data_IF_942345732306
#
_entry.id   IF_942345732306
#
_cell.length_a   1.000
_cell.length_b   1.000
_cell.length_c   1.000
_cell.angle_alpha   90.00
_cell.angle_beta   90.00
_cell.angle_gamma   90.00
#
_symmetry.space_group_name_H-M   'P 1'
#
loop_
_entity.id
_entity.type
_entity.pdbx_description
1 polymer ?
#
# COMPACT_ATOMS: atom_id res chain seq x y z
N UNK A 1 -7.62 25.37 -14.13
CA UNK A 1 -6.87 23.49 -13.99
C UNK A 1 -5.56 23.69 -12.60
N UNK A 2 -6.00 22.75 -12.29
CA UNK A 2 -4.77 22.32 -11.09
C UNK A 2 -3.63 21.50 -11.98
N UNK A 3 -2.67 22.05 -11.67
CA UNK A 3 -1.26 21.49 -12.55
C UNK A 3 -0.87 20.28 -11.95
N UNK A 4 -1.34 19.32 -12.49
CA UNK A 4 -0.03 17.80 -12.34
C UNK A 4 1.09 17.99 -12.20
N UNK A 5 1.84 16.86 -11.87
CA UNK A 5 3.51 17.06 -12.07
C UNK A 5 3.58 15.68 -12.01
N UNK A 6 4.76 14.68 -12.78
CA UNK A 6 5.45 13.27 -12.65
C UNK A 6 5.16 12.68 -11.44
N UNK A 7 5.03 13.86 -9.87
CA UNK A 7 5.13 13.33 -8.61
C UNK A 7 3.50 12.41 -8.92
N UNK A 8 2.65 13.28 -9.32
CA UNK A 8 1.11 13.02 -9.58
C UNK A 8 0.60 11.62 -10.08
N UNK A 9 1.70 10.98 -10.05
CA UNK A 9 1.62 9.49 -10.76
C UNK A 9 1.87 8.52 -9.66
N UNK A 10 2.44 8.87 -8.43
CA UNK A 10 3.30 8.35 -7.50
C UNK A 10 2.41 7.98 -6.55
N UNK A 11 2.50 6.82 -6.09
CA UNK A 11 1.57 6.30 -4.59
C UNK A 11 1.77 6.73 -3.40
N UNK A 12 2.13 8.30 -3.21
CA UNK A 12 2.37 9.28 -2.56
C UNK A 12 1.16 10.66 -1.90
N UNK A 13 0.11 10.18 -2.95
CA UNK A 13 -0.91 11.22 -2.27
C UNK A 13 -1.42 11.33 -0.98
N UNK A 14 -1.24 12.26 -0.05
CA UNK A 14 -1.94 12.38 0.86
C UNK A 14 -3.67 12.68 0.75
N UNK A 15 -4.30 13.74 0.15
CA UNK A 15 -5.54 14.27 -0.62
C UNK A 15 -6.20 14.44 -2.16
N UNK A 16 -7.09 13.94 -2.32
CA UNK A 16 -7.45 14.19 -3.63
C UNK A 16 -7.13 15.49 -4.63
N UNK A 17 -6.18 16.20 -4.13
CA UNK A 17 -5.58 17.41 -4.64
C UNK A 17 -4.38 16.87 -5.65
N UNK A 18 -3.27 17.04 -6.47
CA UNK A 18 -2.29 17.23 -7.24
C UNK A 18 -1.08 17.84 -6.01
N UNK A 19 0.27 17.36 -6.28
CA UNK A 19 1.33 17.58 -5.28
C UNK A 19 1.35 18.46 -4.99
N UNK A 20 1.39 19.99 -5.79
CA UNK A 20 1.53 21.53 -5.61
C UNK A 20 0.74 21.90 -5.03
N UNK A 21 -0.63 21.42 -4.73
CA UNK A 21 -1.56 22.03 -3.45
C UNK A 21 -1.23 21.37 -2.18
N UNK A 22 -0.49 20.43 -1.94
CA UNK A 22 -0.16 19.78 -0.69
C UNK A 22 1.06 20.21 -0.11
N UNK A 23 1.10 21.09 0.89
CA UNK A 23 2.26 21.82 1.64
C UNK A 23 3.13 20.99 2.38
N UNK A 24 2.71 19.50 2.96
CA UNK A 24 2.85 18.51 3.88
C UNK A 24 2.56 17.49 4.60
N UNK A 25 3.17 16.63 4.45
CA UNK A 25 2.50 14.97 4.75
C UNK A 25 2.31 15.34 6.38
N UNK A 26 1.17 14.60 6.54
CA UNK A 26 0.72 14.75 8.09
C UNK A 26 1.38 13.28 8.15
N UNK A 27 1.60 13.45 9.76
CA UNK A 27 2.70 12.34 10.38
C UNK A 27 1.97 11.23 10.36
N UNK A 28 0.56 10.33 10.40
CA UNK A 28 0.29 9.78 10.49
C UNK A 28 -1.16 9.61 9.04
N UNK A 29 -0.64 9.84 8.09
CA UNK A 29 -1.45 9.70 6.84
C UNK A 29 -0.42 9.02 5.94
N UNK A 30 -1.13 8.25 5.32
CA UNK A 30 -1.14 7.31 4.38
C UNK A 30 -1.87 6.68 3.24
N UNK A 31 -1.13 6.72 1.96
CA UNK A 31 -1.86 5.64 1.34
C UNK A 31 -1.77 4.52 1.36
N UNK A 32 -3.10 3.53 0.62
CA UNK A 32 -3.36 2.50 1.02
C UNK A 32 -4.25 1.35 -0.06
N UNK A 33 -3.64 0.42 -0.54
CA UNK A 33 -3.98 -0.67 -1.59
C UNK A 33 -4.62 -1.52 -0.57
N UNK A 34 -5.96 -2.20 -0.99
CA UNK A 34 -6.94 -3.00 0.15
C UNK A 34 -7.14 -4.00 -0.42
N UNK A 35 -6.93 -5.10 -0.18
CA UNK A 35 -7.51 -6.51 -1.06
C UNK A 35 -7.89 -7.40 0.04
N UNK A 36 -9.13 -7.75 -0.12
CA UNK A 36 -9.88 -9.02 0.44
C UNK A 36 -9.80 -9.78 -0.81
N UNK A 37 -9.23 -11.34 -0.79
CA UNK A 37 -9.29 -12.38 -1.07
C UNK A 37 -9.56 -13.50 -0.42
N UNK A 38 -10.21 -14.62 -1.66
CA UNK A 38 -10.72 -15.98 -1.30
C UNK A 38 -10.17 -16.81 -2.06
N UNK A 39 -9.84 -17.96 -1.73
CA UNK A 39 -9.40 -19.03 -2.63
C UNK A 39 -10.58 -19.64 -3.18
N UNK A 40 -11.12 -19.24 -4.39
CA UNK A 40 -11.75 -20.25 -5.74
C UNK A 40 -12.31 -21.50 -4.89
N UNK A 41 -11.62 -22.45 -4.69
CA UNK A 41 -12.10 -23.76 -4.46
C UNK A 41 -11.84 -23.91 -2.57
N UNK A 42 -11.51 -22.77 -2.02
CA UNK A 42 -11.86 -23.10 -0.64
C UNK A 42 -12.72 -21.28 -0.12
N UNK A 43 -13.89 -21.20 -0.18
CA UNK A 43 -13.84 -20.01 0.12
C UNK A 43 -14.24 -19.39 1.49
N UNK A 44 -13.66 -20.44 2.74
CA UNK A 44 -13.85 -20.52 3.97
C UNK A 44 -12.25 -19.31 3.87
N UNK A 45 -11.02 -19.67 3.15
CA UNK A 45 -9.58 -19.21 3.39
C UNK A 45 -10.03 -17.47 2.83
N UNK A 46 -9.66 -17.09 3.31
CA UNK A 46 -9.78 -15.59 3.51
C UNK A 46 -7.83 -14.74 3.91
N UNK A 47 -7.80 -13.90 3.03
CA UNK A 47 -6.52 -13.07 3.35
C UNK A 47 -7.04 -11.29 2.77
N UNK A 48 -7.20 -10.72 4.49
CA UNK A 48 -7.00 -9.06 4.10
C UNK A 48 -5.58 -9.13 4.26
N UNK A 49 -5.23 -7.98 3.13
CA UNK A 49 -3.96 -7.50 2.89
C UNK A 49 -4.15 -6.04 2.59
N UNK A 50 -3.35 -5.56 3.39
CA UNK A 50 -2.88 -3.85 2.98
C UNK A 50 -1.57 -3.61 2.44
N UNK A 51 -1.62 -3.20 1.91
CA UNK A 51 -0.23 -2.48 1.07
C UNK A 51 0.21 -1.05 2.24
N UNK A 52 0.61 -0.42 2.15
CA UNK A 52 0.34 1.18 2.67
C UNK A 52 2.08 2.24 2.57
N UNK A 53 1.89 3.47 2.36
CA UNK A 53 2.87 3.93 2.44
C UNK A 53 2.80 5.40 3.23
N UNK A 54 3.48 5.94 3.85
CA UNK A 54 3.62 6.57 4.96
C UNK A 54 4.63 7.35 4.26
N UNK A 55 4.21 9.00 3.57
CA UNK A 55 5.74 9.47 2.94
C UNK A 55 6.29 9.99 4.20
N UNK A 56 5.52 10.58 4.95
CA UNK A 56 6.36 11.38 5.99
C UNK A 56 7.38 10.60 7.39
N UNK A 57 7.04 9.41 7.28
CA UNK A 57 7.91 8.03 7.75
C UNK A 57 8.42 7.62 6.98
N UNK A 58 8.72 8.12 5.71
CA UNK A 58 9.43 7.00 4.81
C UNK A 58 9.23 5.54 5.16
N UNK A 59 8.15 4.90 4.94
CA UNK A 59 8.34 3.11 5.37
C UNK A 59 7.12 3.07 4.63
N UNK A 60 7.12 2.00 3.87
CA UNK A 60 6.14 1.71 3.62
C UNK A 60 5.37 -0.09 3.94
N UNK A 61 4.77 -0.71 4.90
CA UNK A 61 4.09 -1.18 5.36
C UNK A 61 3.16 -2.27 4.36
N UNK A 62 2.82 -3.93 5.00
CA UNK A 62 2.09 -4.90 4.60
C UNK A 62 1.41 -5.41 6.12
N UNK A 63 -0.04 -4.85 6.11
CA UNK A 63 -0.69 -5.71 7.66
C UNK A 63 -1.54 -6.89 6.44
N UNK A 64 -1.18 -8.40 7.13
CA UNK A 64 -1.72 -9.49 6.69
C UNK A 64 -2.51 -9.86 8.11
N UNK A 65 -3.86 -10.07 7.91
CA UNK A 65 -5.16 -10.41 8.22
C UNK A 65 -5.78 -11.94 7.69
N UNK A 66 -5.89 -12.96 8.34
CA UNK A 66 -6.91 -14.26 7.51
C UNK A 66 -6.56 -15.52 8.26
N UNK A 67 -6.91 -16.71 7.21
CA UNK A 67 -6.94 -17.90 7.40
C UNK A 67 -6.55 -18.59 6.18
N UNK A 68 -5.48 -19.64 6.36
CA UNK A 68 -5.45 -20.11 4.71
C UNK A 68 -5.48 -21.89 5.41
N UNK A 69 -6.13 -22.76 4.75
CA UNK A 69 -6.11 -24.06 5.49
C UNK A 69 -6.07 -23.94 6.95
N UNK A 70 -5.93 -24.50 8.38
CA UNK A 70 -6.09 -24.18 9.28
C UNK A 70 -4.98 -23.57 10.06
N UNK A 71 -4.42 -22.48 9.10
CA UNK A 71 -3.39 -21.51 9.86
C UNK A 71 -3.85 -19.93 9.74
N UNK A 72 -3.99 -19.81 11.01
CA UNK A 72 -4.35 -17.97 11.22
C UNK A 72 -3.17 -17.14 10.71
N UNK A 73 -3.43 -16.08 9.83
CA UNK A 73 -2.68 -15.35 9.80
C UNK A 73 -3.14 -13.66 10.16
N UNK A 74 -1.27 -13.33 10.85
CA UNK A 74 -1.47 -12.07 11.59
C UNK A 74 -0.13 -11.76 11.43
N UNK A 75 0.29 -10.99 10.26
CA UNK A 75 1.94 -10.50 10.43
C UNK A 75 1.75 -9.10 9.51
N UNK A 76 2.89 -7.99 10.22
CA UNK A 76 3.23 -6.67 9.72
C UNK A 76 4.40 -6.66 9.27
N UNK A 77 4.71 -6.87 7.83
CA UNK A 77 6.21 -6.25 7.50
C UNK A 77 5.96 -4.89 7.36
N UNK A 78 7.40 -4.44 7.30
CA UNK A 78 7.92 -3.06 6.62
C UNK A 78 9.00 -3.11 6.00
N UNK A 79 9.26 -2.05 5.04
CA UNK A 79 10.77 -1.30 4.90
C UNK A 79 10.69 0.32 4.80
N UNK A 80 12.04 0.92 4.69
CA UNK A 80 12.09 2.22 4.13
C UNK A 80 11.70 2.45 2.74
N UNK A 81 12.04 3.15 2.68
CA UNK A 81 10.98 4.07 0.96
C UNK A 81 12.57 4.82 1.21
N UNK A 82 13.88 4.69 0.25
CA UNK A 82 15.06 5.23 -0.15
C UNK A 82 14.48 5.85 -1.20
N UNK A 83 13.69 6.67 -2.14
CA UNK A 83 12.68 7.12 -3.15
C UNK A 83 12.30 6.33 -4.28
N UNK A 84 11.77 4.87 -3.54
CA UNK A 84 11.31 4.05 -4.29
C UNK A 84 9.91 3.69 -4.09
N UNK A 85 9.22 4.81 -3.93
CA UNK A 85 7.22 4.96 -4.08
C UNK A 85 7.14 3.43 -4.35
N UNK A 86 7.41 3.04 -5.71
CA UNK A 86 6.39 2.59 -6.26
C UNK A 86 7.06 0.61 -6.41
N UNK A 87 8.10 0.76 -5.13
CA UNK A 87 8.31 -0.28 -5.49
C UNK A 87 7.47 -1.31 -4.21
N UNK A 88 6.85 -1.70 -4.80
CA UNK A 88 5.45 -2.78 -3.90
C UNK A 88 5.63 -4.08 -2.93
N UNK A 89 7.66 -4.17 -2.81
CA UNK A 89 7.69 -5.51 -2.70
C UNK A 89 8.12 -5.01 -1.26
N UNK A 90 6.96 -6.08 0.03
CA UNK A 90 7.30 -5.89 1.37
C UNK A 90 7.03 -7.00 2.41
N UNK A 91 7.70 -7.61 2.70
CA UNK A 91 8.39 -9.21 3.19
C UNK A 91 7.77 -10.38 2.23
N UNK A 92 6.64 -10.96 2.43
CA UNK A 92 6.22 -11.62 1.33
C UNK A 92 5.31 -11.38 0.27
N UNK A 93 4.75 -10.21 0.53
CA UNK A 93 4.23 -9.74 -0.51
C UNK A 93 5.00 -8.75 -1.76
N UNK A 94 4.20 -8.47 -2.99
CA UNK A 94 4.97 -8.24 -4.55
C UNK A 94 3.41 -7.42 -5.12
N UNK A 95 3.46 -6.81 -5.31
CA UNK A 95 2.36 -5.87 -6.23
C UNK A 95 2.98 -5.54 -7.55
N UNK A 96 2.68 -6.15 -8.48
CA UNK A 96 3.21 -5.35 -10.08
C UNK A 96 1.79 -4.59 -10.86
N UNK A 97 2.23 -3.20 -10.68
CA UNK A 97 1.51 -2.65 -11.52
C UNK A 97 1.79 -2.30 -13.26
N UNK A 98 0.70 -3.67 -13.66
CA UNK A 98 1.25 -3.90 -15.00
C UNK A 98 1.11 -2.65 -15.93
N UNK A 99 0.00 -1.79 -15.86
CA UNK A 99 -0.28 -0.71 -16.75
C UNK A 99 -0.86 0.50 -15.68
N UNK A 100 -0.43 1.51 -15.72
CA UNK A 100 -0.63 2.54 -15.24
C UNK A 100 -2.50 3.23 -15.87
#
# INVERSE_FOLDING_TARGET
MARFTALDERFAHQIPEPFPNTVHFHADWRESLFFVMHMRDRPSDVLILTLAHFPARNEMDSLQLGRVGESPIMARHSRHVDGDQDDFRVGPITIDVIEP
#
